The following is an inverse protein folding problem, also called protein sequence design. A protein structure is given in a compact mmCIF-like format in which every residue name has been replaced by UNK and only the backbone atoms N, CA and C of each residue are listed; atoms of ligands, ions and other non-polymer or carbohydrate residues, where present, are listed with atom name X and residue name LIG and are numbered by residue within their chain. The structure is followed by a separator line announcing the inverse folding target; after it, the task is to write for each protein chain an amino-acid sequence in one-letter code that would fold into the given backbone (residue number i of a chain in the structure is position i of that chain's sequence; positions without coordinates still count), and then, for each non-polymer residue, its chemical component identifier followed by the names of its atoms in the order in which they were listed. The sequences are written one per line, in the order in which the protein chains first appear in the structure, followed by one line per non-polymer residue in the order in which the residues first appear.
data_IF_566995103052
#
_entry.id   IF_566995103052
#
_cell.length_a   1.000
_cell.length_b   1.000
_cell.length_c   1.000
_cell.angle_alpha   90.00
_cell.angle_beta   90.00
_cell.angle_gamma   90.00
#
_symmetry.space_group_name_H-M   'P 1'
#
loop_
_entity.id
_entity.type
_entity.pdbx_description
1 polymer ?
#
# COMPACT_ATOMS: atom_id res chain seq x y z
N UNK A 1 -32.41 8.11 -20.20
CA UNK A 1 -31.06 7.25 -19.82
C UNK A 1 -30.42 7.68 -18.66
N UNK A 2 -30.18 6.36 -17.65
CA UNK A 2 -30.07 6.34 -16.46
C UNK A 2 -28.53 6.56 -16.34
N UNK A 3 -27.98 7.20 -14.86
CA UNK A 3 -26.92 6.80 -14.34
C UNK A 3 -26.71 7.95 -13.14
N UNK A 4 -27.31 7.46 -12.20
CA UNK A 4 -27.11 7.73 -10.71
C UNK A 4 -25.77 7.10 -10.01
N UNK A 5 -24.88 7.97 -9.76
CA UNK A 5 -23.56 7.45 -9.26
C UNK A 5 -23.75 7.55 -8.26
N UNK A 6 -23.95 6.10 -7.30
CA UNK A 6 -23.83 5.99 -6.05
C UNK A 6 -22.95 6.08 -5.38
N UNK A 7 -22.16 6.88 -4.98
CA UNK A 7 -20.83 7.42 -3.96
C UNK A 7 -21.15 6.38 -2.63
N UNK A 8 -20.55 4.76 -2.22
CA UNK A 8 -21.07 4.21 -1.55
C UNK A 8 -19.88 4.60 -0.80
N UNK A 9 -20.05 5.23 0.42
CA UNK A 9 -19.54 5.77 1.37
C UNK A 9 -18.89 4.52 1.99
N UNK A 10 -17.61 4.23 1.88
CA UNK A 10 -16.95 2.96 3.21
C UNK A 10 -17.27 2.89 4.25
N UNK A 11 -18.88 2.89 4.53
CA UNK A 11 -19.23 3.25 6.32
C UNK A 11 -17.97 1.99 6.94
N UNK A 12 -17.55 2.71 7.48
CA UNK A 12 -16.71 1.48 8.71
C UNK A 12 -17.87 1.86 9.72
N UNK A 13 -18.04 0.61 9.76
CA UNK A 13 -18.69 0.06 11.52
C UNK A 13 -18.70 -0.97 12.06
N UNK A 14 -17.48 -1.03 12.76
CA UNK A 14 -16.96 -1.76 13.81
C UNK A 14 -17.38 -1.53 15.15
N UNK A 15 -18.77 -1.30 15.76
CA UNK A 15 -18.96 -1.67 16.91
C UNK A 15 -20.15 -1.86 17.15
N UNK A 16 -19.42 -2.97 17.75
CA UNK A 16 -20.33 -3.94 19.00
C UNK A 16 -22.13 -3.41 19.33
N UNK A 17 -22.83 -4.20 18.84
CA UNK A 17 -24.26 -4.62 18.90
C UNK A 17 -25.12 -5.45 19.00
N UNK A 18 -25.06 -6.89 19.22
CA UNK A 18 -26.08 -7.76 19.04
C UNK A 18 -27.04 -7.88 17.76
N UNK A 19 -26.35 -7.36 16.82
CA UNK A 19 -27.40 -8.08 15.11
C UNK A 19 -26.58 -8.30 14.47
N UNK A 20 -26.87 -9.46 14.30
CA UNK A 20 -26.12 -10.58 13.13
C UNK A 20 -26.25 -9.98 11.62
N UNK A 21 -25.34 -9.11 12.03
CA UNK A 21 -24.74 -8.83 10.02
C UNK A 21 -24.11 -10.05 9.56
N UNK A 22 -24.95 -10.95 8.75
CA UNK A 22 -24.30 -12.14 8.06
C UNK A 22 -23.21 -11.09 7.42
N UNK A 23 -22.26 -11.10 7.50
CA UNK A 23 -21.28 -10.24 6.53
C UNK A 23 -20.38 -11.89 5.30
N UNK A 24 -21.07 -11.42 4.03
CA UNK A 24 -20.94 -12.25 2.90
C UNK A 24 -19.35 -13.00 3.02
N UNK A 25 -19.36 -13.96 3.69
CA UNK A 25 -17.82 -14.24 3.79
C UNK A 25 -16.95 -14.45 2.30
N UNK A 26 -18.19 -14.75 1.34
CA UNK A 26 -17.88 -14.75 -0.07
C UNK A 26 -17.37 -13.62 -0.91
N UNK A 27 -17.50 -12.35 -0.74
CA UNK A 27 -17.52 -10.83 -0.80
C UNK A 27 -16.22 -10.58 0.06
N UNK A 28 -15.99 -10.93 1.45
CA UNK A 28 -14.62 -10.60 2.02
C UNK A 28 -13.62 -11.45 1.25
N UNK A 29 -13.79 -12.38 1.17
CA UNK A 29 -12.32 -13.83 0.37
C UNK A 29 -12.56 -13.20 -0.77
N UNK A 30 -12.98 -12.73 -1.38
CA UNK A 30 -13.01 -12.26 -3.40
C UNK A 30 -12.26 -10.89 -2.98
N UNK A 31 -12.49 -9.64 -2.39
CA UNK A 31 -11.70 -8.81 -2.26
C UNK A 31 -9.97 -9.01 -1.59
N UNK A 32 -10.21 -10.35 -0.54
CA UNK A 32 -8.76 -9.92 0.11
C UNK A 32 -7.99 -10.61 -1.21
N UNK A 33 -8.43 -11.82 -1.82
CA UNK A 33 -7.93 -12.56 -3.45
C UNK A 33 -7.52 -11.22 -4.54
N UNK A 34 -8.51 -10.36 -4.81
CA UNK A 34 -8.45 -9.18 -5.47
C UNK A 34 -7.15 -8.35 -5.15
N UNK A 35 -7.16 -7.84 -3.42
CA UNK A 35 -5.90 -7.16 -2.83
C UNK A 35 -5.08 -8.29 -2.98
N UNK A 36 -5.11 -9.34 -2.88
CA UNK A 36 -3.76 -10.39 -3.03
C UNK A 36 -3.04 -10.11 -4.22
N UNK A 37 -3.94 -10.06 -5.39
CA UNK A 37 -3.48 -10.32 -6.73
C UNK A 37 -2.81 -8.78 -7.18
N UNK A 38 -3.60 -7.30 -6.44
CA UNK A 38 -2.84 -6.50 -6.65
C UNK A 38 -1.73 -5.97 -6.61
N UNK A 39 -1.28 -6.95 -5.13
CA UNK A 39 -0.05 -6.24 -4.28
C UNK A 39 1.09 -7.56 -5.06
N UNK A 40 0.06 -8.65 -5.49
CA UNK A 40 1.32 -9.72 -6.49
C UNK A 40 1.53 -9.03 -7.71
N UNK A 41 0.76 -7.73 -8.66
CA UNK A 41 1.22 -6.98 -9.69
C UNK A 41 1.89 -6.25 -9.69
N UNK A 42 1.63 -5.31 -8.09
CA UNK A 42 2.40 -4.44 -7.99
C UNK A 42 3.80 -4.74 -7.42
N UNK A 43 4.21 -6.10 -6.99
CA UNK A 43 5.30 -6.34 -6.37
C UNK A 43 6.09 -6.55 -7.94
N UNK A 44 5.26 -7.14 -8.89
CA UNK A 44 6.23 -7.08 -10.26
C UNK A 44 6.57 -6.15 -11.13
N UNK A 45 5.53 -5.12 -11.07
CA UNK A 45 5.65 -4.10 -11.74
C UNK A 45 6.98 -3.35 -10.75
N UNK A 46 7.18 -3.24 -9.47
CA UNK A 46 8.09 -2.41 -8.61
C UNK A 46 9.39 -3.75 -9.23
N UNK A 47 9.09 -4.83 -9.24
CA UNK A 47 10.38 -5.40 -9.51
C UNK A 47 11.17 -5.36 -11.17
N UNK A 48 10.08 -4.47 -11.54
CA UNK A 48 11.03 -4.30 -13.07
C UNK A 48 10.77 -2.52 -13.18
N UNK A 49 10.62 -1.97 -12.08
CA UNK A 49 10.84 -0.64 -12.03
C UNK A 49 12.46 -0.79 -11.47
N UNK A 50 13.31 -0.96 -12.91
CA UNK A 50 14.48 -0.78 -12.48
C UNK A 50 15.08 1.00 -11.91
N UNK A 51 14.39 2.11 -11.87
CA UNK A 51 15.18 2.94 -11.89
C UNK A 51 14.89 3.21 -9.88
N UNK A 52 13.33 3.01 -9.94
CA UNK A 52 12.55 2.81 -8.31
C UNK A 52 14.23 2.31 -7.34
N UNK A 53 14.43 0.92 -7.99
CA UNK A 53 15.32 0.10 -7.17
C UNK A 53 16.29 0.50 -7.61
N UNK A 54 17.47 1.27 -8.60
CA UNK A 54 18.62 1.80 -8.13
C UNK A 54 18.36 3.16 -7.58
N UNK A 55 17.65 3.88 -7.23
CA UNK A 55 17.45 5.01 -6.42
C UNK A 55 17.45 5.21 -5.19
N UNK A 56 16.52 3.84 -4.56
CA UNK A 56 16.83 3.47 -3.38
C UNK A 56 18.32 2.63 -2.84
N UNK A 57 18.72 1.75 -3.88
CA UNK A 57 20.29 1.16 -3.84
C UNK A 57 21.01 2.50 -3.56
N UNK A 58 21.24 3.04 -4.36
CA UNK A 58 21.76 4.65 -4.40
C UNK A 58 22.08 4.79 -2.91
N UNK A 59 20.54 5.62 -3.03
CA UNK A 59 20.35 6.15 -1.30
C UNK A 59 20.56 5.47 -0.26
N UNK A 60 20.61 4.27 -0.34
CA UNK A 60 20.78 2.97 1.01
C UNK A 60 21.46 2.64 1.50
N UNK A 61 22.84 2.91 0.22
CA UNK A 61 24.13 2.18 -0.21
C UNK A 61 24.18 0.42 0.21
N UNK A 62 23.20 -0.03 -0.53
CA UNK A 62 22.38 -1.22 -0.20
C UNK A 62 22.48 -2.41 -1.51
N UNK A 63 22.52 -3.73 -1.81
CA UNK A 63 22.14 -4.82 -2.45
C UNK A 63 21.02 -4.56 -3.01
N UNK A 64 20.19 -5.17 -4.25
CA UNK A 64 19.55 -4.94 -4.92
C UNK A 64 18.28 -6.32 -3.86
N UNK A 65 18.91 -7.04 -3.40
CA UNK A 65 18.12 -7.72 -2.27
C UNK A 65 17.26 -7.09 -1.36
N UNK A 66 18.35 -6.61 -0.25
CA UNK A 66 17.57 -5.84 0.57
C UNK A 66 16.77 -4.84 0.35
N UNK A 67 16.68 -3.96 -0.93
CA UNK A 67 15.89 -3.15 -1.42
C UNK A 67 14.58 -3.94 -1.78
N UNK A 68 14.67 -4.94 -2.38
CA UNK A 68 13.58 -5.81 -3.04
C UNK A 68 12.75 -6.41 -1.77
N UNK A 69 13.62 -6.95 -0.79
CA UNK A 69 12.81 -7.35 0.53
C UNK A 69 11.86 -6.09 1.20
N UNK A 70 12.40 -4.99 1.41
CA UNK A 70 12.19 -4.03 1.75
C UNK A 70 11.10 -3.49 0.95
N UNK A 71 10.67 -3.52 0.01
CA UNK A 71 9.50 -2.76 -0.71
C UNK A 71 9.12 -3.85 -0.99
N UNK A 72 9.30 -5.23 -0.42
CA UNK A 72 8.28 -6.65 -0.79
C UNK A 72 7.62 -6.38 0.85
N UNK A 73 7.84 -5.90 1.84
CA UNK A 73 7.37 -5.94 2.79
C UNK A 73 6.70 -4.46 2.76
N UNK A 74 6.74 -3.60 2.69
CA UNK A 74 5.83 -1.62 2.22
C UNK A 74 4.71 -2.41 1.40
N UNK A 75 5.13 -3.33 0.29
CA UNK A 75 3.96 -3.04 -1.08
C UNK A 75 2.93 -4.67 -0.60
N UNK A 76 3.28 -5.85 0.67
CA UNK A 76 2.28 -6.61 1.65
C UNK A 76 1.60 -5.89 2.32
N UNK A 77 1.67 -4.46 2.34
CA UNK A 77 1.03 -3.71 3.73
C UNK A 77 -0.33 -3.57 2.88
N UNK A 78 -1.61 -3.67 3.74
CA UNK A 78 -2.50 -3.47 2.86
C UNK A 78 -3.79 -1.89 2.93
N UNK A 79 -2.42 -1.09 3.61
CA UNK A 79 -2.25 0.21 3.71
C UNK A 79 -1.73 0.76 2.33
N UNK A 80 -0.53 0.58 2.09
CA UNK A 80 -0.09 0.66 0.79
C UNK A 80 -0.75 0.48 -0.19
N UNK A 81 -1.48 -0.95 0.00
CA UNK A 81 -2.68 -1.67 -1.66
C UNK A 81 -3.60 0.03 -1.58
N UNK A 82 -4.19 0.23 -0.51
CA UNK A 82 -5.26 0.99 -0.34
C UNK A 82 -4.90 2.46 -0.91
N UNK A 83 -3.42 3.60 -0.37
CA UNK A 83 -2.78 3.82 -0.73
C UNK A 83 -2.39 4.23 -2.19
N UNK A 84 -2.43 2.85 -2.89
CA UNK A 84 -2.13 2.96 -4.19
C UNK A 84 -3.09 3.36 -4.95
N UNK A 85 -4.57 2.72 -4.35
CA UNK A 85 -5.95 2.95 -5.20
C UNK A 85 -6.28 4.15 -5.27
N UNK A 86 -5.78 4.57 -4.02
CA UNK A 86 -6.79 6.12 -3.43
C UNK A 86 -5.55 7.44 -4.43
N UNK A 87 -4.56 6.73 -3.99
CA UNK A 87 -3.64 8.25 -4.83
C UNK A 87 -2.98 8.01 -5.99
N UNK A 88 -2.88 6.70 -6.36
CA UNK A 88 -2.42 5.99 -7.22
C UNK A 88 -0.52 5.22 -7.32
N UNK A 89 -0.12 4.61 -7.97
CA UNK A 89 0.79 3.93 -7.58
C UNK A 89 2.29 5.09 -7.58
N UNK A 90 2.38 6.14 -8.51
CA UNK A 90 3.69 7.07 -8.79
C UNK A 90 3.72 8.12 -7.22
N UNK A 91 2.45 8.47 -6.69
CA UNK A 91 2.08 9.06 -5.42
C UNK A 91 2.85 8.00 -4.31
N UNK A 92 2.53 6.86 -3.93
CA UNK A 92 2.81 5.64 -3.22
C UNK A 92 4.26 5.71 -3.59
N UNK A 93 4.82 5.29 -4.75
CA UNK A 93 6.54 5.12 -4.47
C UNK A 93 7.05 5.97 -4.40
N UNK A 94 6.79 7.89 -4.80
CA UNK A 94 7.63 9.02 -3.98
C UNK A 94 7.43 9.30 -2.73
N UNK A 95 6.41 8.76 -2.02
CA UNK A 95 5.88 8.67 -0.35
C UNK A 95 7.31 8.09 0.13
N UNK A 96 7.12 6.29 -0.48
CA UNK A 96 8.79 5.55 0.08
C UNK A 96 10.29 5.93 -0.31
N UNK A 97 10.05 6.43 -1.59
CA UNK A 97 11.63 7.02 -1.88
C UNK A 97 12.15 8.21 -0.78
N UNK A 98 11.08 9.15 -0.46
CA UNK A 98 10.85 10.38 0.00
C UNK A 98 11.22 9.57 1.84
N UNK A 99 10.54 8.76 2.02
CA UNK A 99 10.75 8.41 3.90
C UNK A 99 12.42 7.37 3.49
N UNK A 100 13.02 6.90 2.79
CA UNK A 100 14.12 6.39 2.59
C UNK A 100 15.34 7.29 2.58
N UNK A 101 15.07 8.21 1.65
CA UNK A 101 16.34 9.42 1.95
C UNK A 101 16.05 9.94 2.88
N UNK A 102 14.56 10.79 3.43
CA UNK A 102 14.72 11.27 4.79
C UNK A 102 15.65 10.61 5.44
N UNK A 103 15.59 9.56 5.92
CA UNK A 103 15.92 8.40 6.69
C UNK A 103 17.30 7.94 6.73
N UNK A 104 18.35 8.45 5.56
CA UNK A 104 19.52 8.22 5.19
C UNK A 104 19.58 6.95 4.79
N UNK A 105 18.73 6.47 3.85
CA UNK A 105 18.54 4.87 3.49
C UNK A 105 18.08 4.13 4.61
N UNK A 106 17.73 4.16 5.42
CA UNK A 106 17.78 2.97 6.70
C UNK A 106 16.57 2.82 6.04
N UNK A 107 16.54 1.19 6.09
CA UNK A 107 15.44 0.24 5.62
C UNK A 107 15.13 -0.73 6.66
N UNK A 108 14.54 -0.26 7.57
CA UNK A 108 13.60 -0.83 9.14
C UNK A 108 12.98 -0.77 9.23
N UNK A 109 12.10 -1.37 10.06
CA UNK A 109 10.56 -1.43 10.76
C UNK A 109 10.36 -0.05 10.71
N UNK A 110 11.48 0.84 11.66
CA UNK A 110 10.72 2.23 11.91
C UNK A 110 10.31 2.84 10.46
N UNK A 111 11.22 2.85 9.76
CA UNK A 111 11.18 3.44 8.33
C UNK A 111 9.76 2.87 7.99
N UNK A 112 9.54 1.30 7.58
CA UNK A 112 8.10 1.27 7.33
C UNK A 112 7.27 1.53 7.72
N UNK A 113 7.20 2.07 9.08
CA UNK A 113 6.00 2.72 9.88
C UNK A 113 6.11 3.96 9.28
N UNK A 114 6.85 4.80 9.31
CA UNK A 114 6.84 6.40 8.87
C UNK A 114 6.36 6.12 7.68
N UNK A 115 6.37 5.22 6.35
CA UNK A 115 5.79 4.96 5.45
C UNK A 115 4.29 4.90 5.23
N UNK A 116 3.66 3.91 6.62
CA UNK A 116 2.30 3.66 6.64
C UNK A 116 1.95 4.90 6.95
N UNK A 117 2.55 5.86 8.48
CA UNK A 117 1.74 6.82 8.77
C UNK A 117 1.67 8.20 7.59
N UNK A 118 2.80 7.96 6.90
CA UNK A 118 3.01 8.83 5.87
C UNK A 118 1.50 9.27 4.63
N UNK A 119 1.30 7.31 4.52
CA UNK A 119 0.22 6.97 3.65
C UNK A 119 -1.08 7.10 3.74
N UNK A 120 -1.56 6.86 5.01
CA UNK A 120 -2.42 6.69 5.81
C UNK A 120 -3.27 8.41 5.54
N UNK A 121 -2.06 8.97 6.49
CA UNK A 121 -2.20 10.55 6.23
C UNK A 121 -2.53 11.43 5.19
N UNK A 122 -2.10 10.87 3.95
CA UNK A 122 -2.38 10.84 3.00
C UNK A 122 -4.24 10.70 2.32
N UNK A 123 -4.21 9.59 2.66
CA UNK A 123 -5.54 8.93 2.45
C UNK A 123 -6.61 9.38 3.21
N UNK A 124 -6.29 10.09 3.89
CA UNK A 124 -7.50 10.76 4.70
C UNK A 124 -7.69 12.22 4.53
N UNK A 125 -6.81 12.62 3.19
CA UNK A 125 -7.30 14.44 3.16
C UNK A 125 -7.87 14.16 1.67
#
# INVERSE_FOLDING_TARGET
MKKKWALTALAAILLFSGCSISVDQDTLTEKANELKQQAQDTLKQLKEDTQLTQKLMDAAHVGQTEINRFLGEVMKNPTTQQAINELGYDVVIGIIQQQVIANNGVLDGAVLTLIQEELERRIKQ
#
